data_IF_907289574006
#
_entry.id   IF_907289574006
#
_cell.length_a   1.000
_cell.length_b   1.000
_cell.length_c   1.000
_cell.angle_alpha   90.00
_cell.angle_beta   90.00
_cell.angle_gamma   90.00
#
_symmetry.space_group_name_H-M   'P 1'
#
loop_
_entity.id
_entity.type
_entity.pdbx_description
1 polymer ?
#
# COMPACT_ATOMS: atom_id res chain seq x y z
N UNK A 1 -5.42 -22.86 -38.41
CA UNK A 1 -3.85 -22.33 -38.96
C UNK A 1 -2.88 -21.84 -37.81
N UNK A 2 -1.53 -22.49 -38.02
CA UNK A 2 -0.98 -21.90 -37.30
C UNK A 2 -0.71 -20.08 -36.58
N UNK A 3 -0.89 -19.57 -37.96
CA UNK A 3 -1.25 -18.35 -37.75
C UNK A 3 -2.38 -17.28 -37.28
N UNK A 4 -3.57 -18.66 -36.85
CA UNK A 4 -4.76 -17.90 -36.58
C UNK A 4 -4.33 -18.32 -34.51
N UNK A 5 -3.26 -19.34 -34.45
CA UNK A 5 -3.16 -19.52 -33.37
C UNK A 5 -1.94 -18.26 -32.51
N UNK A 6 -1.08 -17.78 -33.41
CA UNK A 6 -0.24 -17.08 -33.02
C UNK A 6 -1.13 -15.51 -32.91
N UNK A 7 -1.90 -15.41 -33.83
CA UNK A 7 -2.77 -14.13 -33.71
C UNK A 7 -3.60 -13.75 -32.16
N UNK A 8 -4.11 -15.32 -31.97
CA UNK A 8 -4.44 -15.31 -30.55
C UNK A 8 -4.20 -15.01 -29.74
N UNK A 9 -2.56 -15.61 -29.40
CA UNK A 9 -1.75 -15.41 -27.92
C UNK A 9 -1.16 -13.82 -28.14
N UNK A 10 -1.09 -13.38 -29.78
CA UNK A 10 -0.58 -12.23 -29.24
C UNK A 10 -1.69 -11.06 -28.53
N UNK A 11 -2.98 -11.51 -28.93
CA UNK A 11 -4.30 -10.69 -28.50
C UNK A 11 -4.22 -10.47 -27.31
N UNK A 12 -4.10 -12.12 -26.54
CA UNK A 12 -4.11 -12.46 -25.29
C UNK A 12 -2.79 -11.64 -24.40
N UNK A 13 -1.79 -11.78 -24.89
CA UNK A 13 -0.91 -11.07 -23.91
C UNK A 13 -1.14 -9.51 -24.19
N UNK A 14 -1.42 -8.67 -24.85
CA UNK A 14 -1.58 -7.43 -25.06
C UNK A 14 -3.10 -7.45 -23.90
N UNK A 15 -4.10 -8.30 -24.06
CA UNK A 15 -4.62 -7.86 -22.75
C UNK A 15 -4.41 -8.16 -21.57
N UNK A 16 -3.17 -9.03 -21.21
CA UNK A 16 -2.03 -9.22 -19.97
C UNK A 16 -1.38 -8.04 -19.62
N UNK A 17 -0.84 -7.15 -20.58
CA UNK A 17 -0.04 -5.97 -20.93
C UNK A 17 -1.11 -5.17 -19.77
N UNK A 18 -2.43 -4.54 -20.75
CA UNK A 18 -3.07 -3.62 -20.03
C UNK A 18 -3.56 -3.70 -18.87
N UNK A 19 -3.65 -4.99 -18.66
CA UNK A 19 -4.30 -5.61 -16.96
C UNK A 19 -3.14 -5.35 -16.18
N UNK A 20 -2.03 -5.53 -16.50
CA UNK A 20 -0.70 -4.98 -15.63
C UNK A 20 -0.70 -4.00 -15.42
N UNK A 21 -0.97 -3.11 -16.56
CA UNK A 21 -0.66 -1.56 -16.50
C UNK A 21 -1.73 -0.97 -15.36
N UNK A 22 -3.11 -1.15 -15.64
CA UNK A 22 -4.13 -0.81 -14.80
C UNK A 22 -3.66 -1.29 -13.18
N UNK A 23 -3.22 -2.76 -13.16
CA UNK A 23 -2.68 -3.21 -11.62
C UNK A 23 -1.52 -1.80 -11.37
N UNK A 24 -1.00 -1.40 -11.81
CA UNK A 24 0.46 -0.60 -11.90
C UNK A 24 -0.39 0.79 -11.72
N UNK A 25 -1.70 1.08 -11.84
CA UNK A 25 -1.86 2.13 -11.84
C UNK A 25 -2.89 2.21 -10.64
N UNK A 26 -3.60 1.61 -10.05
CA UNK A 26 -4.25 0.79 -9.12
C UNK A 26 -3.26 0.68 -7.95
N UNK A 27 -2.32 0.51 -7.77
CA UNK A 27 -1.20 0.69 -6.70
C UNK A 27 -0.78 1.81 -6.18
N UNK A 28 -0.05 2.38 -7.33
CA UNK A 28 0.32 3.95 -7.00
C UNK A 28 -0.20 4.62 -6.71
N UNK A 29 -2.24 4.86 -6.80
CA UNK A 29 -2.94 5.05 -6.35
C UNK A 29 -3.13 5.12 -5.04
N UNK A 30 -3.41 3.64 -4.86
CA UNK A 30 -3.28 2.99 -3.42
C UNK A 30 -1.70 3.54 -2.82
N UNK A 31 -0.62 3.65 -2.84
CA UNK A 31 0.28 4.30 -2.27
C UNK A 31 0.39 5.49 -1.75
N UNK A 32 -0.25 6.34 -2.97
CA UNK A 32 -0.58 7.72 -2.45
C UNK A 32 -1.43 8.11 -1.70
N UNK A 33 -2.65 7.23 -1.87
CA UNK A 33 -3.59 7.33 -0.72
C UNK A 33 -3.46 6.86 0.78
N UNK A 34 -2.19 6.22 0.85
CA UNK A 34 -1.91 5.69 2.44
C UNK A 34 -1.01 6.95 2.51
N UNK A 35 0.03 7.58 1.82
CA UNK A 35 0.89 8.83 2.22
C UNK A 35 0.18 9.90 2.07
N UNK A 36 -0.66 10.00 1.88
CA UNK A 36 -1.81 11.00 2.44
C UNK A 36 -2.79 11.15 3.45
N UNK A 37 -2.89 9.67 3.84
CA UNK A 37 -4.23 9.96 4.82
C UNK A 37 -3.18 9.23 6.29
N UNK A 38 -1.94 9.01 6.08
CA UNK A 38 -0.81 8.92 6.62
C UNK A 38 -0.20 9.68 7.25
N UNK A 39 -0.03 10.88 6.79
CA UNK A 39 0.65 12.29 6.50
C UNK A 39 0.56 12.81 7.36
N UNK A 40 -0.61 13.03 8.58
CA UNK A 40 -0.93 13.49 9.71
C UNK A 40 -0.42 12.56 11.18
N UNK A 41 -0.16 11.52 10.72
CA UNK A 41 0.15 10.47 11.37
C UNK A 41 1.92 10.33 11.96
N UNK A 42 2.78 10.43 12.77
CA UNK A 42 4.22 10.02 13.02
C UNK A 42 4.22 8.97 13.20
N UNK A 43 4.94 7.98 13.77
CA UNK A 43 5.24 7.15 13.62
C UNK A 43 6.76 7.29 15.21
N UNK A 44 6.97 6.73 15.88
CA UNK A 44 8.28 6.95 17.11
C UNK A 44 9.38 6.65 16.22
N UNK A 45 10.09 7.30 16.04
CA UNK A 45 11.68 7.47 15.58
C UNK A 45 11.36 7.69 14.00
N UNK A 46 10.60 8.04 13.31
CA UNK A 46 10.30 8.30 11.99
C UNK A 46 10.12 9.54 11.97
N UNK A 47 10.36 10.21 10.30
CA UNK A 47 10.36 11.22 9.67
C UNK A 47 8.71 11.13 9.34
N UNK A 48 7.65 12.35 9.02
CA UNK A 48 6.49 11.66 8.83
C UNK A 48 6.49 10.82 7.08
N UNK A 49 5.49 10.34 6.85
CA UNK A 49 5.86 9.33 5.76
C UNK A 49 6.04 10.19 4.38
N UNK A 50 6.48 9.72 3.59
CA UNK A 50 6.84 10.79 2.06
C UNK A 50 6.81 9.39 1.25
N UNK A 51 7.20 8.98 -0.06
CA UNK A 51 7.13 8.31 -1.22
C UNK A 51 9.14 7.73 -0.85
N UNK A 52 9.65 8.52 -0.21
CA UNK A 52 11.00 8.18 -0.23
C UNK A 52 11.30 7.34 0.90
N UNK A 53 10.34 7.24 2.19
CA UNK A 53 10.47 6.45 3.21
C UNK A 53 9.47 5.43 3.25
N UNK A 54 8.27 5.44 2.10
CA UNK A 54 6.92 4.75 2.52
C UNK A 54 7.40 3.28 2.83
N UNK A 55 7.96 2.68 2.13
CA UNK A 55 8.22 1.28 2.47
C UNK A 55 9.03 0.65 3.75
N UNK A 56 9.35 1.76 4.34
CA UNK A 56 10.19 1.48 5.95
C UNK A 56 8.80 2.03 7.00
N UNK A 57 8.30 2.82 6.63
CA UNK A 57 7.12 3.40 7.49
C UNK A 57 6.27 2.25 7.27
N UNK A 58 5.47 1.87 6.19
CA UNK A 58 5.00 0.41 5.87
C UNK A 58 5.21 -1.06 6.74
N UNK A 59 7.01 -1.35 6.52
CA UNK A 59 7.28 -1.95 7.87
C UNK A 59 7.50 -1.74 8.76
N UNK A 60 7.40 -0.55 9.22
CA UNK A 60 7.52 -0.07 10.82
C UNK A 60 5.94 -0.46 11.28
N UNK A 61 4.79 -0.14 10.64
CA UNK A 61 3.33 -0.36 10.80
C UNK A 61 3.05 -1.97 11.22
N UNK A 62 3.34 -2.24 10.10
CA UNK A 62 3.50 -3.90 9.65
C UNK A 62 4.01 -4.57 11.46
N UNK A 63 4.63 -4.05 11.61
CA UNK A 63 5.77 -4.80 12.77
C UNK A 63 5.21 -4.40 14.34
N UNK A 64 4.51 -3.17 14.47
CA UNK A 64 3.81 -2.41 15.44
C UNK A 64 2.47 -3.27 15.19
N UNK A 65 1.71 -3.73 14.41
CA UNK A 65 0.73 -4.42 14.08
C UNK A 65 0.92 -5.67 14.47
N UNK A 66 1.79 -6.36 14.13
CA UNK A 66 2.30 -8.22 14.29
C UNK A 66 2.38 -8.00 16.01
N UNK A 67 3.66 -7.17 16.12
CA UNK A 67 4.04 -7.34 17.75
C UNK A 67 3.09 -6.61 18.81
N UNK A 68 1.65 -6.36 19.00
CA UNK A 68 1.16 -5.49 19.59
C UNK A 68 1.41 -5.73 21.22
N UNK A 69 1.99 -6.93 21.30
CA UNK A 69 2.59 -7.30 22.98
C UNK A 69 3.69 -6.38 23.45
N UNK A 70 4.14 -5.72 22.40
CA UNK A 70 5.16 -4.96 22.73
C UNK A 70 4.94 -3.68 22.84
N UNK A 71 3.90 -2.95 21.80
CA UNK A 71 3.17 -1.82 22.39
C UNK A 71 1.86 -1.68 22.85
N UNK A 72 2.09 -2.16 24.02
CA UNK A 72 0.76 -2.05 25.01
C UNK A 72 0.79 -0.11 26.00
N UNK A 73 1.81 0.01 25.42
CA UNK A 73 1.78 1.44 26.35
C UNK A 73 0.20 2.25 25.70
N UNK A 74 -0.36 2.83 26.61
CA UNK A 74 -1.38 4.16 26.39
C UNK A 74 -1.68 4.36 24.75
N UNK A 75 -0.43 5.37 24.95
CA UNK A 75 0.41 6.36 23.44
C UNK A 75 0.31 5.43 21.99
N UNK A 76 0.87 3.96 22.51
CA UNK A 76 0.71 3.42 21.24
C UNK A 76 -0.37 2.48 20.94
N UNK A 77 -1.25 2.41 22.09
CA UNK A 77 -2.71 2.01 21.30
C UNK A 77 -3.60 3.20 21.00
N UNK A 78 -3.23 3.92 21.06
CA UNK A 78 -3.93 5.45 20.74
C UNK A 78 -3.26 5.67 19.27
N UNK A 79 -2.36 5.64 18.46
CA UNK A 79 -1.17 5.75 18.05
C UNK A 79 -2.00 5.00 16.59
N UNK A 80 -1.82 3.44 17.22
CA UNK A 80 -2.51 1.78 16.45
C UNK A 80 -4.13 2.48 16.17
N UNK A 81 -4.89 3.01 17.26
CA UNK A 81 -5.79 3.44 16.24
C UNK A 81 -6.23 4.30 15.77
N UNK A 82 -5.19 5.21 15.86
CA UNK A 82 -4.82 7.08 14.95
C UNK A 82 -5.18 6.36 13.40
N UNK A 83 -3.80 5.42 13.46
CA UNK A 83 -3.72 4.70 11.74
C UNK A 83 -4.73 4.14 11.38
N UNK A 84 -5.37 3.43 12.36
CA UNK A 84 -6.29 2.21 11.61
C UNK A 84 -7.48 2.70 10.95
N UNK A 85 -8.03 3.83 11.87
CA UNK A 85 -9.03 5.37 11.10
C UNK A 85 -8.65 5.59 10.12
N UNK A 86 -7.26 6.63 10.11
CA UNK A 86 -7.08 7.11 9.06
C UNK A 86 -6.50 6.10 8.01
N UNK A 87 -6.09 4.56 7.59
CA UNK A 87 -6.17 3.65 6.84
C UNK A 87 -7.79 3.32 6.31
N UNK A 88 -8.63 3.49 7.57
CA UNK A 88 -10.19 3.34 7.01
C UNK A 88 -11.06 3.84 6.20
N UNK A 89 -10.11 5.17 6.07
CA UNK A 89 -10.75 6.20 5.34
C UNK A 89 -10.30 6.03 3.60
N UNK A 90 -9.23 5.18 3.43
CA UNK A 90 -8.84 4.79 2.01
C UNK A 90 -10.08 4.35 1.20
N UNK A 91 -10.29 4.97 0.19
CA UNK A 91 -11.28 4.23 -0.82
C UNK A 91 -9.83 3.77 -1.66
N UNK A 92 -10.70 2.51 -1.97
CA UNK A 92 -9.86 1.90 -3.19
C UNK A 92 -10.67 1.40 -4.54
#
# INVERSE_FOLDING_TARGET
TMESNLKTIEEENKVIEQQNESLLHELANLSQSLIHSLANIQLPHMEPINEQNFDAYVTTLTDMYTNQDRYQSPENKALLENIKQAVRGIQV
#
